data_IF_868827782380
#
_entry.id   IF_868827782380
#
_cell.length_a   1.000
_cell.length_b   1.000
_cell.length_c   1.000
_cell.angle_alpha   90.00
_cell.angle_beta   90.00
_cell.angle_gamma   90.00
#
_symmetry.space_group_name_H-M   'P 1'
#
loop_
_entity.id
_entity.type
_entity.pdbx_description
1 polymer ?
#
# COMPACT_ATOMS: atom_id res chain seq x y z
N UNK A 1 -10.30 12.47 1.66
CA UNK A 1 -9.37 12.27 2.43
C UNK A 1 -7.99 12.73 0.98
N UNK A 2 -7.16 11.94 1.96
CA UNK A 2 -6.00 12.00 1.33
C UNK A 2 -5.30 9.97 1.31
N UNK A 3 -4.98 9.51 0.04
CA UNK A 3 -4.33 8.42 0.22
C UNK A 3 -2.94 8.77 -0.17
N UNK A 4 -1.77 8.19 0.77
CA UNK A 4 -0.58 8.25 0.51
C UNK A 4 0.02 6.76 0.76
N UNK A 5 0.92 6.78 -0.49
CA UNK A 5 1.89 5.15 -0.39
C UNK A 5 3.16 5.68 -0.37
N UNK A 6 3.92 4.51 -0.06
CA UNK A 6 5.28 4.47 0.41
C UNK A 6 6.10 3.29 -0.83
N UNK A 7 6.53 4.22 -1.71
CA UNK A 7 7.86 3.27 -2.51
C UNK A 7 8.92 2.76 -1.89
N UNK A 8 9.52 1.31 -2.52
CA UNK A 8 10.38 1.00 -1.92
C UNK A 8 11.00 0.46 -0.85
N UNK A 9 10.03 0.17 0.39
CA UNK A 9 10.12 -0.08 1.64
C UNK A 9 10.41 -0.88 2.20
N UNK A 10 10.52 -1.88 0.90
CA UNK A 10 11.27 -3.38 1.67
C UNK A 10 12.37 -3.96 0.07
N UNK A 11 13.07 -4.13 1.18
CA UNK A 11 14.87 -4.36 0.66
C UNK A 11 15.07 -5.63 -0.49
N UNK A 12 14.24 -6.83 -0.39
CA UNK A 12 14.32 -8.15 -1.60
C UNK A 12 13.29 -7.55 -2.68
N UNK A 13 12.16 -6.64 -2.09
CA UNK A 13 11.34 -5.75 -3.28
C UNK A 13 12.30 -5.37 -4.44
N UNK A 14 12.90 -4.21 -3.52
CA UNK A 14 13.79 -3.14 -4.64
C UNK A 14 14.84 -4.09 -5.00
N UNK A 15 15.63 -5.15 -4.33
CA UNK A 15 16.75 -6.21 -5.30
C UNK A 15 15.53 -6.59 -6.38
N UNK A 16 14.71 -7.38 -6.42
CA UNK A 16 13.83 -8.06 -7.52
C UNK A 16 13.83 -7.01 -8.71
N UNK A 17 13.94 -5.64 -8.74
CA UNK A 17 13.45 -4.20 -9.47
C UNK A 17 15.14 -4.10 -9.88
N UNK A 18 15.94 -4.45 -9.79
CA UNK A 18 17.22 -3.71 -9.60
C UNK A 18 17.06 -2.41 -9.22
N UNK A 19 16.56 -1.83 -8.12
CA UNK A 19 16.68 -0.64 -7.90
C UNK A 19 17.36 -0.58 -6.16
N UNK A 20 17.95 0.69 -5.82
CA UNK A 20 19.03 0.83 -5.02
C UNK A 20 18.28 2.07 -4.01
N UNK A 21 17.65 1.94 -3.06
CA UNK A 21 16.88 2.76 -2.25
C UNK A 21 18.66 3.82 -0.96
N UNK A 22 18.46 4.81 -1.45
CA UNK A 22 19.52 5.55 -0.58
C UNK A 22 18.66 5.75 0.74
N UNK A 23 18.78 4.76 2.08
CA UNK A 23 18.27 5.06 3.60
C UNK A 23 18.43 6.63 3.61
N UNK A 24 19.20 7.26 3.59
CA UNK A 24 19.56 7.98 4.12
C UNK A 24 18.72 9.36 3.56
N UNK A 25 17.94 9.22 2.76
CA UNK A 25 16.73 10.31 2.04
C UNK A 25 15.57 10.32 2.59
N UNK A 26 15.32 9.08 3.49
CA UNK A 26 14.17 9.32 3.87
C UNK A 26 13.07 8.14 2.46
N UNK A 27 11.66 8.00 3.26
CA UNK A 27 10.67 7.20 2.73
C UNK A 27 10.49 8.26 1.13
N UNK A 28 10.49 7.27 -0.02
CA UNK A 28 9.79 7.56 -1.38
C UNK A 28 8.31 7.83 -0.83
N UNK A 29 7.74 8.66 -0.67
CA UNK A 29 6.13 9.23 -0.74
C UNK A 29 5.83 9.72 -2.13
N UNK A 30 4.29 9.30 -2.66
CA UNK A 30 3.21 9.53 -3.28
C UNK A 30 2.31 9.50 -3.01
N UNK A 31 1.20 10.21 -4.33
CA UNK A 31 -0.01 10.35 -3.02
C UNK A 31 -0.83 9.37 -4.87
N UNK A 32 -2.07 8.82 -4.64
CA UNK A 32 -3.44 8.44 -5.43
C UNK A 32 -4.18 9.76 -4.91
N UNK A 33 -4.82 9.83 -6.17
CA UNK A 33 -6.48 10.59 -6.12
C UNK A 33 -7.32 10.17 -4.95
N UNK A 34 -8.44 10.56 -4.93
CA UNK A 34 -9.52 9.89 -3.64
C UNK A 34 -10.27 8.93 -4.36
N UNK A 35 -10.30 8.95 -5.56
CA UNK A 35 -11.25 8.71 -7.32
C UNK A 35 -10.57 7.24 -6.95
N UNK A 36 -8.89 7.19 -6.63
CA UNK A 36 -8.44 5.76 -6.93
C UNK A 36 -8.72 4.24 -5.88
N UNK A 37 -9.68 5.04 -4.62
CA UNK A 37 -10.15 4.18 -4.01
C UNK A 37 -11.34 2.80 -4.56
N UNK A 38 -10.85 1.76 -4.00
CA UNK A 38 -11.95 0.57 -3.93
C UNK A 38 -12.19 -0.11 -2.90
N UNK A 39 -13.46 0.10 -2.43
CA UNK A 39 -13.91 -0.44 -1.09
C UNK A 39 -15.33 -1.10 -1.47
N UNK A 40 -15.38 -1.54 -0.40
CA UNK A 40 -16.92 -2.11 -0.55
C UNK A 40 -17.34 -3.73 -0.89
N UNK A 41 -15.99 -4.51 -1.10
CA UNK A 41 -16.31 -5.83 -1.82
C UNK A 41 -16.27 -5.26 -3.64
N UNK A 42 -16.22 -4.10 -4.20
CA UNK A 42 -16.55 -3.65 -5.31
C UNK A 42 -15.66 -4.60 -6.53
N UNK A 43 -15.68 -4.95 -8.02
CA UNK A 43 -15.06 -5.84 -8.66
C UNK A 43 -14.01 -4.11 -8.83
N UNK A 44 -12.78 -5.18 -9.20
CA UNK A 44 -11.91 -4.18 -9.68
C UNK A 44 -11.68 -4.48 -11.15
N UNK A 45 -12.16 -3.38 -11.67
CA UNK A 45 -12.51 -3.70 -13.62
C UNK A 45 -10.86 -3.21 -13.94
N UNK A 46 -10.57 -3.91 -14.52
CA UNK A 46 -8.98 -3.71 -15.12
C UNK A 46 -8.82 -3.09 -16.24
N UNK A 47 -8.32 -1.94 -16.17
CA UNK A 47 -8.20 -0.43 -17.48
C UNK A 47 -7.71 -1.30 -18.58
N UNK A 48 -8.40 -1.20 -19.95
CA UNK A 48 -8.04 -1.85 -21.24
C UNK A 48 -6.36 -1.07 -21.62
N UNK A 49 -6.31 -0.02 -21.07
CA UNK A 49 -5.46 1.09 -21.89
C UNK A 49 -4.36 1.41 -21.23
N UNK A 50 -4.11 0.89 -20.23
CA UNK A 50 -2.96 0.78 -19.04
C UNK A 50 -1.70 -0.15 -19.02
N UNK A 51 -1.98 -1.36 -20.37
CA UNK A 51 -1.41 -2.48 -19.91
C UNK A 51 -1.50 -3.21 -19.01
N UNK A 52 -0.53 -3.92 -18.10
CA UNK A 52 -0.74 -5.27 -17.44
C UNK A 52 -0.56 -4.63 -16.20
N UNK A 53 -1.32 -4.87 -15.82
CA UNK A 53 -1.99 -4.12 -14.36
C UNK A 53 -1.30 -4.82 -13.07
N UNK A 54 -0.13 -4.62 -12.20
CA UNK A 54 0.09 -6.20 -11.40
C UNK A 54 -0.46 -4.96 -9.58
N UNK A 55 -0.63 -6.64 -8.79
CA UNK A 55 -0.50 -6.08 -7.80
C UNK A 55 0.41 -6.01 -6.58
N UNK A 56 0.08 -4.75 -6.01
CA UNK A 56 1.73 -4.91 -4.87
C UNK A 56 0.35 -4.72 -3.65
N UNK A 57 0.52 -6.00 -2.66
CA UNK A 57 0.18 -6.28 -1.44
C UNK A 57 1.04 -5.53 -0.24
N UNK A 58 -0.11 -4.32 0.65
CA UNK A 58 0.68 -3.97 1.41
C UNK A 58 -0.09 -3.99 2.62
N UNK A 59 0.76 -3.39 3.97
CA UNK A 59 -0.33 -3.53 4.74
C UNK A 59 -0.78 -1.60 4.65
N UNK A 60 -2.22 -1.26 5.07
CA UNK A 60 -2.41 0.24 5.04
C UNK A 60 -2.69 0.23 6.38
N UNK A 61 -2.83 1.69 6.50
CA UNK A 61 -3.07 2.14 8.06
C UNK A 61 -4.15 3.40 7.71
N UNK A 62 -4.65 3.33 9.10
CA UNK A 62 -5.92 4.62 9.13
C UNK A 62 -5.95 5.36 10.06
N UNK A 63 -5.30 6.83 9.23
CA UNK A 63 -4.92 8.28 10.68
C UNK A 63 -6.61 8.35 11.13
N UNK A 64 -6.07 8.43 12.67
CA UNK A 64 -7.85 8.95 13.52
C UNK A 64 -7.46 10.36 14.13
N UNK A 65 -6.44 10.78 13.92
CA UNK A 65 -5.78 12.38 14.07
C UNK A 65 -5.44 13.50 13.08
N UNK A 66 -5.95 14.49 13.71
CA UNK A 66 -5.39 15.85 13.28
C UNK A 66 -3.37 15.86 13.43
N UNK A 67 -2.96 15.96 12.50
CA UNK A 67 -1.40 16.18 12.99
C UNK A 67 -0.44 16.88 11.56
N UNK A 68 0.54 17.48 12.13
CA UNK A 68 1.65 17.92 11.29
C UNK A 68 2.59 18.25 12.24
N UNK A 69 4.05 17.97 11.71
CA UNK A 69 5.12 17.53 12.31
C UNK A 69 5.09 17.10 13.34
N UNK A 70 4.85 15.80 13.50
CA UNK A 70 4.74 14.62 13.88
C UNK A 70 5.69 13.97 14.49
N UNK A 71 6.41 13.78 15.89
CA UNK A 71 7.85 13.23 16.42
C UNK A 71 7.40 11.80 16.15
N UNK A 72 7.99 11.43 15.82
CA UNK A 72 7.83 9.66 15.54
C UNK A 72 7.74 8.81 16.80
N UNK A 73 8.18 9.42 18.45
CA UNK A 73 7.85 8.62 19.53
C UNK A 73 6.65 9.16 19.24
N UNK A 74 5.51 9.54 19.15
CA UNK A 74 4.34 10.03 19.18
C UNK A 74 3.71 9.40 18.53
N UNK A 75 4.11 8.83 16.74
CA UNK A 75 3.44 8.77 15.74
C UNK A 75 2.28 7.44 15.44
N UNK A 76 2.33 6.63 16.38
CA UNK A 76 1.62 5.52 17.34
C UNK A 76 0.13 6.22 17.93
N UNK A 77 -0.02 6.81 18.39
CA UNK A 77 -1.50 7.91 18.71
C UNK A 77 -1.73 8.43 17.44
N UNK A 78 -1.53 8.32 16.58
CA UNK A 78 -2.16 9.24 14.91
C UNK A 78 -3.21 7.97 14.14
N UNK A 79 -2.56 6.49 14.43
CA UNK A 79 -3.42 5.32 13.04
C UNK A 79 -4.29 4.83 14.44
N UNK A 80 -5.45 4.33 14.47
CA UNK A 80 -6.49 3.61 14.83
C UNK A 80 -6.14 2.35 14.21
N UNK A 81 -6.38 1.79 13.10
CA UNK A 81 -6.87 0.37 12.54
C UNK A 81 -5.47 0.06 11.33
N UNK A 82 -5.31 -0.81 11.09
CA UNK A 82 -4.80 -1.33 9.77
C UNK A 82 -5.64 -2.21 9.52
N UNK A 83 -5.41 -2.74 8.22
CA UNK A 83 -6.66 -3.81 7.01
C UNK A 83 -4.95 -4.04 6.06
N UNK A 84 -5.26 -5.13 4.84
CA UNK A 84 -4.59 -5.24 3.48
C UNK A 84 -4.87 -4.36 2.84
N UNK A 85 -4.05 -3.86 2.04
CA UNK A 85 -4.70 -3.28 0.70
C UNK A 85 -3.76 -3.91 -0.53
N UNK A 86 -4.23 -3.11 -1.60
CA UNK A 86 -3.84 -3.23 -2.86
C UNK A 86 -3.37 -2.19 -3.25
N UNK A 87 -2.12 -1.81 -3.74
CA UNK A 87 -1.54 -0.63 -4.72
C UNK A 87 -1.46 -0.91 -6.26
N UNK A 88 -2.77 -1.29 -7.01
CA UNK A 88 -2.72 -1.69 -8.41
C UNK A 88 -1.56 -0.75 -8.99
N UNK A 89 -0.93 -1.28 -10.34
CA UNK A 89 -0.01 -0.70 -10.71
C UNK A 89 0.24 -0.75 -11.91
N UNK A 90 0.13 -0.42 -13.44
CA UNK A 90 0.65 0.07 -14.83
C UNK A 90 1.79 -0.51 -14.69
N UNK A 91 2.30 -1.35 -14.54
CA UNK A 91 3.46 -1.28 -14.91
C UNK A 91 4.73 -1.14 -15.91
N UNK A 92 4.45 -1.50 -17.18
CA UNK A 92 5.25 -0.60 -17.96
C UNK A 92 5.26 0.45 -18.34
N UNK A 93 3.90 1.51 -18.37
CA UNK A 93 4.02 2.84 -17.94
C UNK A 93 4.25 3.35 -16.57
N UNK A 94 4.61 2.42 -15.74
CA UNK A 94 5.51 3.11 -14.56
C UNK A 94 6.60 3.24 -14.41
N UNK A 95 7.40 1.81 -15.66
CA UNK A 95 8.70 1.97 -16.12
C UNK A 95 8.98 3.10 -17.21
N UNK A 96 8.31 3.69 -17.94
CA UNK A 96 8.61 4.64 -18.53
C UNK A 96 8.91 6.05 -18.03
N UNK A 97 7.70 5.84 -17.42
CA UNK A 97 7.59 7.29 -16.51
C UNK A 97 8.75 7.55 -15.84
N UNK A 98 9.60 6.31 -14.91
CA UNK A 98 10.68 6.41 -14.36
C UNK A 98 11.89 6.79 -15.27
N UNK A 99 11.75 5.94 -16.19
CA UNK A 99 13.05 6.14 -16.94
C UNK A 99 13.69 7.65 -17.74
N UNK A 100 12.13 8.47 -17.46
CA UNK A 100 11.65 9.87 -17.77
C UNK A 100 12.06 11.36 -17.41
N UNK A 101 11.98 10.22 -15.45
CA UNK A 101 11.80 10.83 -14.68
C UNK A 101 10.63 11.74 -14.50
N UNK A 102 9.49 11.12 -14.58
CA UNK A 102 8.16 11.56 -14.87
C UNK A 102 7.20 11.03 -13.52
N UNK A 103 6.58 11.91 -12.77
CA UNK A 103 5.42 11.37 -11.66
C UNK A 103 4.94 10.18 -12.06
N UNK A 104 4.21 9.40 -10.78
CA UNK A 104 3.38 8.53 -11.17
C UNK A 104 2.42 8.28 -11.08
N UNK A 105 1.76 9.60 -11.10
CA UNK A 105 0.14 9.61 -10.90
C UNK A 105 -0.64 8.70 -11.73
N UNK A 106 -0.58 9.04 -12.80
CA UNK A 106 -1.20 7.99 -14.14
C UNK A 106 -1.45 6.32 -13.42
N UNK A 107 0.32 5.66 -13.15
CA UNK A 107 0.34 4.97 -13.35
C UNK A 107 0.13 3.87 -11.85
N UNK A 108 0.03 4.77 -11.27
CA UNK A 108 -0.63 4.47 -9.47
C UNK A 108 -1.78 5.06 -9.19
N UNK A 109 -2.46 6.04 -9.57
CA UNK A 109 -3.48 7.25 -9.34
C UNK A 109 -4.87 6.96 -9.91
N UNK A 110 -4.54 5.86 -10.90
CA UNK A 110 -6.05 5.64 -11.14
C UNK A 110 -7.09 4.82 -11.40
N UNK A 111 -8.35 5.22 -11.35
CA UNK A 111 -9.43 4.80 -10.66
C UNK A 111 -9.78 3.04 -10.34
N UNK A 112 -9.59 3.16 -9.37
CA UNK A 112 -10.10 1.97 -8.46
C UNK A 112 -8.35 1.55 -8.50
N UNK A 113 -7.37 2.04 -8.66
CA UNK A 113 -5.76 1.81 -8.28
C UNK A 113 -5.14 1.50 -6.93
N UNK A 114 -6.16 1.89 -5.54
CA UNK A 114 -5.96 1.31 -4.11
C UNK A 114 -7.49 0.74 -3.70
N UNK A 115 -7.37 -0.83 -3.71
CA UNK A 115 -7.93 -1.54 -3.02
C UNK A 115 -7.80 -1.80 -1.35
N UNK A 116 -8.95 -1.94 -1.16
CA UNK A 116 -8.64 -1.97 0.34
C UNK A 116 -9.89 -2.36 1.21
N UNK A 117 -9.19 -3.39 2.26
CA UNK A 117 -9.91 -4.87 3.18
C UNK A 117 -10.62 -4.07 3.91
N UNK A 118 -11.31 -4.45 4.73
CA UNK A 118 -11.61 -4.43 6.45
C UNK A 118 -11.04 -4.08 7.14
N UNK A 119 -11.24 -3.16 7.97
CA UNK A 119 -10.10 -2.23 8.99
C UNK A 119 -10.37 -3.29 10.47
N UNK A 120 -9.55 -3.20 11.08
CA UNK A 120 -9.01 -3.98 12.38
C UNK A 120 -8.23 -3.18 13.37
N UNK A 121 -9.13 -2.80 14.66
CA UNK A 121 -8.33 -2.41 15.24
C UNK A 121 -7.24 -2.61 15.75
N UNK A 122 -6.28 -1.27 16.21
CA UNK A 122 -4.81 -1.78 15.99
C UNK A 122 -4.20 -2.43 17.02
N UNK A 123 -5.57 -2.04 18.30
CA UNK A 123 -5.66 -2.83 19.77
C UNK A 123 -5.59 -4.10 19.84
N UNK A 124 -6.36 -5.09 18.71
CA UNK A 124 -6.23 -6.48 18.59
C UNK A 124 -5.02 -6.90 17.86
N UNK A 125 -3.82 -6.15 18.30
CA UNK A 125 -2.75 -6.49 17.82
C UNK A 125 -1.43 -6.00 18.72
N UNK A 126 -0.56 -6.61 19.32
CA UNK A 126 0.16 -6.85 20.36
C UNK A 126 1.18 -5.82 19.55
N UNK A 127 1.64 -6.16 18.68
CA UNK A 127 2.70 -4.83 18.11
C UNK A 127 2.48 -5.19 15.91
N UNK A 128 1.64 -4.18 15.66
CA UNK A 128 1.28 -3.51 14.55
C UNK A 128 2.78 -3.47 13.40
N UNK A 129 4.41 -4.00 14.15
CA UNK A 129 5.62 -3.29 13.51
C UNK A 129 5.96 -5.05 13.15
N UNK A 130 5.14 -5.89 13.52
CA UNK A 130 5.24 -7.57 13.37
C UNK A 130 4.46 -8.52 13.13
N UNK A 131 3.46 -7.84 12.05
CA UNK A 131 2.53 -8.59 11.44
C UNK A 131 3.10 -9.25 9.91
N UNK A 132 2.04 -10.36 9.85
CA UNK A 132 2.16 -10.80 8.51
C UNK A 132 1.13 -10.54 7.84
N UNK A 133 1.10 -10.48 6.44
CA UNK A 133 0.00 -10.26 5.43
C UNK A 133 0.50 -10.89 4.23
N UNK A 134 -0.95 -11.77 3.81
CA UNK A 134 -0.63 -12.23 2.21
C UNK A 134 -2.20 -11.70 1.43
N UNK A 135 -1.41 -12.05 0.36
CA UNK A 135 -2.35 -11.83 -0.67
C UNK A 135 -2.59 -13.49 -1.40
N UNK A 136 -3.80 -14.20 -1.32
CA UNK A 136 -4.73 -15.21 -2.64
C UNK A 136 -5.07 -14.84 -3.12
N UNK A 137 -4.70 -15.45 -4.76
CA UNK A 137 -5.59 -15.33 -6.09
C UNK A 137 -5.72 -17.02 -5.79
N UNK A 138 -7.51 -17.14 -6.47
CA UNK A 138 -7.86 -17.82 -6.77
C UNK A 138 -7.39 -19.40 -5.89
N UNK A 139 -7.67 -18.55 -4.31
CA UNK A 139 -7.11 -20.19 -3.29
C UNK A 139 -5.86 -20.37 -3.29
N UNK A 140 -4.55 -19.39 -3.38
CA UNK A 140 -2.95 -19.88 -4.05
C UNK A 140 -2.50 -18.03 -3.46
N UNK A 141 -2.02 -18.75 -2.52
CA UNK A 141 -1.07 -17.55 -1.84
C UNK A 141 0.19 -16.89 -3.15
N UNK A 142 0.25 -15.95 -3.43
CA UNK A 142 1.00 -14.81 -4.51
C UNK A 142 1.89 -14.30 -3.87
N UNK A 143 1.58 -13.52 -2.76
CA UNK A 143 2.64 -12.66 -2.51
C UNK A 143 2.19 -12.66 -0.51
N UNK A 144 3.46 -12.87 -0.01
CA UNK A 144 3.44 -12.85 1.30
C UNK A 144 4.67 -11.45 1.93
N UNK A 145 4.26 -10.84 2.96
CA UNK A 145 5.41 -9.59 3.55
C UNK A 145 4.97 -9.89 5.28
N UNK A 146 5.88 -9.12 5.77
CA UNK A 146 6.02 -9.07 7.52
C UNK A 146 6.29 -7.44 7.63
N UNK A 147 5.60 -6.87 8.66
CA UNK A 147 5.80 -5.59 9.25
C UNK A 147 7.52 -5.62 9.42
N UNK A 148 7.88 -6.57 10.13
CA UNK A 148 9.65 -6.70 10.79
C UNK A 148 10.27 -6.36 9.07
N UNK A 149 9.73 -6.13 8.11
CA UNK A 149 11.36 -6.53 6.96
C UNK A 149 11.24 -4.96 6.35
N UNK A 150 9.88 -3.97 6.68
CA UNK A 150 10.04 -2.71 6.41
C UNK A 150 11.40 -1.92 6.94
N UNK A 151 11.67 -1.09 5.61
CA UNK A 151 12.93 -0.38 5.81
C UNK A 151 12.66 1.10 6.77
N UNK A 152 10.98 1.32 6.73
CA UNK A 152 10.67 2.47 7.61
C UNK A 152 9.67 2.08 7.94
N UNK A 153 9.54 2.17 8.85
CA UNK A 153 8.08 1.58 9.80
C UNK A 153 7.40 2.29 10.16
N UNK A 154 5.90 2.00 10.32
CA UNK A 154 4.81 2.70 10.44
C UNK A 154 4.81 4.40 11.02
N UNK A 155 5.39 4.11 12.29
CA UNK A 155 5.56 5.04 13.01
C UNK A 155 6.78 6.59 12.33
N UNK A 156 7.55 5.82 11.60
CA UNK A 156 8.93 6.61 11.40
C UNK A 156 7.67 7.38 9.16
N UNK A 157 7.17 6.76 8.98
CA UNK A 157 6.62 6.79 7.91
C UNK A 157 5.31 8.23 7.78
N UNK A 158 4.64 7.77 9.04
CA UNK A 158 3.70 8.94 9.63
C UNK A 158 4.43 10.22 9.80
N UNK A 159 5.91 10.10 10.82
CA UNK A 159 6.31 11.14 11.25
C UNK A 159 6.87 12.24 9.95
N UNK A 160 7.56 11.24 8.92
CA UNK A 160 8.03 11.54 7.71
C UNK A 160 6.72 12.65 6.80
N UNK A 161 5.84 12.07 6.67
CA UNK A 161 4.63 12.51 5.75
C UNK A 161 4.42 13.39 6.53
N UNK A 162 4.05 13.58 7.43
CA UNK A 162 3.69 14.22 8.21
C UNK A 162 4.38 16.12 8.51
N UNK A 163 6.00 15.98 8.09
CA UNK A 163 6.56 17.27 7.63
C UNK A 163 5.95 18.25 6.51
N UNK A 164 5.43 17.28 5.40
CA UNK A 164 5.25 18.16 4.17
C UNK A 164 3.45 18.24 4.44
N UNK A 165 2.77 17.68 4.56
CA UNK A 165 1.01 17.57 4.85
C UNK A 165 0.97 17.12 6.13
N UNK A 166 -0.03 18.14 6.37
CA UNK A 166 -1.19 18.03 7.75
C UNK A 166 -2.26 16.43 7.61
N UNK A 167 -2.00 15.68 8.06
CA UNK A 167 -2.48 14.65 8.31
C UNK A 167 -3.96 14.41 8.94
N UNK A 168 -4.97 14.58 8.58
CA UNK A 168 -6.21 14.29 8.93
C UNK A 168 -6.96 13.01 8.73
N UNK A 169 -8.01 13.04 10.17
CA UNK A 169 -8.56 11.46 10.42
C UNK A 169 -9.32 11.35 8.92
N UNK A 170 -9.49 9.84 8.39
CA UNK A 170 -9.82 8.89 7.89
C UNK A 170 -9.00 9.69 6.53
N UNK A 171 -7.34 9.99 6.99
CA UNK A 171 -6.30 9.62 5.86
C UNK A 171 -5.87 8.28 6.14
N UNK A 172 -5.68 7.80 4.72
CA UNK A 172 -4.89 6.39 4.53
C UNK A 172 -3.65 6.39 3.84
N UNK A 173 -2.28 5.55 4.89
CA UNK A 173 -1.33 5.25 4.50
C UNK A 173 -0.80 3.65 3.91
N UNK A 174 -0.92 3.35 2.49
CA UNK A 174 -0.31 2.15 1.58
C UNK A 174 1.48 2.21 2.39
N UNK A 175 2.22 0.89 3.29
CA UNK A 175 3.31 1.18 3.70
C UNK A 175 4.40 0.19 2.67
N UNK A 176 3.65 0.15 1.74
CA UNK A 176 5.21 -0.65 1.19
C UNK A 176 5.17 -1.78 0.76
N UNK A 177 5.27 -2.44 -0.46
CA UNK A 177 4.84 -3.75 -1.21
C UNK A 177 6.58 -4.77 -1.06
N UNK A 178 5.91 -5.95 -0.43
CA UNK A 178 7.03 -7.26 -0.30
C UNK A 178 7.71 -7.28 -1.59
N UNK A 179 8.49 -7.99 -1.72
CA UNK A 179 8.60 -9.31 -3.09
C UNK A 179 7.49 -9.68 -3.67
N UNK A 180 7.51 -10.15 -4.46
CA UNK A 180 6.33 -11.55 -5.28
C UNK A 180 5.28 -10.37 -6.04
N UNK A 181 4.63 -9.21 -6.52
CA UNK A 181 3.84 -8.52 -6.87
C UNK A 181 3.76 -9.37 -8.17
N UNK A 182 2.85 -9.67 -8.74
CA UNK A 182 2.76 -9.73 -10.34
C UNK A 182 0.98 -9.20 -10.94
N UNK A 183 0.69 -10.17 -12.15
CA UNK A 183 -0.25 -9.25 -12.98
C UNK A 183 -1.50 -10.02 -12.56
N UNK A 184 -2.36 -9.55 -12.78
CA UNK A 184 -4.00 -9.83 -12.20
C UNK A 184 -4.88 -9.93 -13.65
N UNK A 185 -5.45 -10.94 -13.96
CA UNK A 185 -6.18 -11.11 -14.77
C UNK A 185 -8.00 -11.40 -14.50
N UNK A 186 -8.60 -10.45 -15.75
CA UNK A 186 -10.08 -11.06 -15.24
C UNK A 186 -10.50 -12.76 -15.17
N UNK A 187 -11.34 -12.21 -14.22
CA UNK A 187 -12.02 -13.76 -13.46
C UNK A 187 -11.13 -13.69 -12.37
N UNK A 188 -9.66 -13.11 -11.96
CA UNK A 188 -9.04 -13.58 -10.76
C UNK A 188 -9.89 -12.92 -9.45
N UNK A 189 -9.93 -14.18 -8.03
CA UNK A 189 -10.43 -13.77 -7.23
C UNK A 189 -9.52 -13.64 -6.29
N UNK A 190 -9.53 -12.08 -5.64
CA UNK A 190 -8.46 -11.40 -4.66
C UNK A 190 -8.56 -11.75 -3.29
N UNK A 191 -8.11 -12.05 -2.59
CA UNK A 191 -8.43 -12.81 -0.54
C UNK A 191 -6.78 -12.03 -0.14
N UNK A 192 -7.15 -11.02 0.81
CA UNK A 192 -5.84 -10.62 1.60
C UNK A 192 -5.97 -10.51 3.22
N UNK A 193 -5.56 -10.98 4.14
CA UNK A 193 -5.10 -11.58 5.23
C UNK A 193 -4.33 -10.96 6.19
N UNK A 194 -4.51 -10.19 7.19
CA UNK A 194 -3.83 -10.17 7.86
C UNK A 194 -3.66 -10.91 8.83
N UNK A 195 -2.39 -12.08 9.13
CA UNK A 195 -2.30 -13.32 10.35
C UNK A 195 -3.44 -14.55 9.47
N UNK A 196 -4.54 -15.10 10.35
CA UNK A 196 -5.18 -15.78 9.64
C UNK A 196 -6.44 -15.04 9.44
N UNK A 197 -6.66 -13.81 9.56
CA UNK A 197 -8.37 -12.90 9.27
C UNK A 197 -7.75 -12.37 8.17
N UNK A 198 -8.92 -12.95 7.30
CA UNK A 198 -9.05 -12.52 5.81
C UNK A 198 -10.31 -11.06 6.13
N UNK A 199 -9.71 -9.98 5.28
CA UNK A 199 -10.03 -8.75 5.39
C UNK A 199 -10.18 -8.07 3.90
N UNK A 200 -10.01 -8.52 3.20
CA UNK A 200 -9.58 -8.20 1.67
C UNK A 200 -10.74 -9.45 1.07
N UNK A 201 -12.08 -8.79 -0.03
CA UNK A 201 -11.96 -9.91 -0.54
C UNK A 201 -12.70 -9.50 -2.21
N UNK A 202 -12.13 -9.66 -3.26
CA UNK A 202 -13.35 -8.97 -4.24
C UNK A 202 -12.84 -9.70 -5.69
N UNK A 203 -13.24 -9.76 -6.71
CA UNK A 203 -12.77 -9.81 -8.55
C UNK A 203 -12.34 -8.76 -9.00
N UNK A 204 -11.65 -9.68 -9.85
CA UNK A 204 -11.13 -8.43 -10.95
C UNK A 204 -12.24 -9.07 -12.51
N UNK A 205 -12.20 -7.83 -13.02
CA UNK A 205 -13.58 -7.93 -14.19
C UNK A 205 -13.02 -7.14 -15.26
#
# INVERSE_FOLDING_TARGET
MKIFAVGMNYAEHNKSLNETLSTKEGPVIFTKADSALLKDKKPFFIPDDLGTIEYETELVVRICRLGKTISERFAHRYYDAVTVGIDFTARELQQKLRAQGLPWDICKGFDGSAALGEWISKDKFLDVQRLRFHLDINGQTVQEGCTTDMLYKVDKIISYISRYFTLKTGDIIYTGCPSGCGPVHINDHLEGFIEERKVLDFNCK
#
